data_IF_797764748791
#
_entry.id   IF_797764748791
#
_cell.length_a   1.000
_cell.length_b   1.000
_cell.length_c   1.000
_cell.angle_alpha   90.00
_cell.angle_beta   90.00
_cell.angle_gamma   90.00
#
_symmetry.space_group_name_H-M   'P 1'
#
loop_
_entity.id
_entity.type
_entity.pdbx_description
1 polymer ?
#
# COMPACT_ATOMS: atom_id res chain seq x y z
N UNK A 1 -10.37 -18.35 -8.39
CA UNK A 1 -9.06 -17.12 -7.97
C UNK A 1 -9.74 -15.85 -7.57
N UNK A 2 -9.34 -15.19 -6.70
CA UNK A 2 -9.51 -13.57 -6.09
C UNK A 2 -9.22 -13.03 -7.52
N UNK A 3 -10.07 -11.78 -7.36
CA UNK A 3 -9.73 -10.79 -8.28
C UNK A 3 -10.05 -9.17 -7.29
N UNK A 4 -9.09 -8.39 -8.02
CA UNK A 4 -9.14 -6.53 -7.25
C UNK A 4 -9.78 -5.48 -8.06
N UNK A 5 -10.75 -4.91 -7.47
CA UNK A 5 -11.00 -3.71 -8.11
C UNK A 5 -10.54 -2.41 -7.35
N UNK A 6 -10.00 -1.71 -8.32
CA UNK A 6 -9.70 -0.18 -7.34
C UNK A 6 -10.25 0.98 -7.59
N UNK A 7 -10.94 1.59 -6.95
CA UNK A 7 -11.82 2.72 -7.10
C UNK A 7 -11.51 4.19 -6.50
N UNK A 8 -11.20 4.82 -7.44
CA UNK A 8 -10.50 6.65 -6.60
C UNK A 8 -11.72 6.87 -6.16
N UNK A 9 -11.47 7.62 -5.10
CA UNK A 9 -12.30 8.65 -4.13
C UNK A 9 -11.80 9.80 -3.42
N UNK A 10 -12.30 10.65 -3.13
CA UNK A 10 -11.77 11.83 -2.92
C UNK A 10 -10.85 12.43 -3.54
N UNK A 11 -9.77 13.30 -3.35
CA UNK A 11 -8.45 13.66 -4.35
C UNK A 11 -7.82 12.80 -4.50
N UNK A 12 -7.36 11.68 -4.24
CA UNK A 12 -6.02 10.67 -4.26
C UNK A 12 -6.37 9.60 -3.49
N UNK A 13 -6.75 9.17 -2.54
CA UNK A 13 -7.56 8.12 -2.23
C UNK A 13 -7.49 6.78 -2.94
N UNK A 14 -7.38 5.69 -2.74
CA UNK A 14 -8.05 4.52 -3.33
C UNK A 14 -8.50 3.41 -1.99
N UNK A 15 -9.88 2.70 -2.33
CA UNK A 15 -10.77 1.79 -2.73
C UNK A 15 -10.47 0.26 -2.95
N UNK A 16 -10.16 -0.52 -2.23
CA UNK A 16 -10.79 -1.88 -3.28
C UNK A 16 -11.33 -2.66 -2.89
N UNK A 17 -12.41 -3.28 -4.16
CA UNK A 17 -12.88 -4.66 -3.63
C UNK A 17 -12.10 -6.10 -4.11
N UNK A 18 -11.86 -6.82 -3.15
CA UNK A 18 -11.18 -8.09 -3.24
C UNK A 18 -12.10 -9.54 -3.52
N UNK A 19 -12.97 -9.45 -4.65
CA UNK A 19 -13.80 -10.84 -4.98
C UNK A 19 -13.53 -12.20 -5.71
N UNK A 20 -14.46 -12.89 -5.24
CA UNK A 20 -14.22 -13.96 -6.31
C UNK A 20 -15.78 -14.07 -7.27
N UNK A 21 -16.09 -15.40 -7.27
CA UNK A 21 -17.34 -15.74 -7.92
C UNK A 21 -18.59 -14.83 -7.56
N UNK A 22 -19.25 -15.09 -6.62
CA UNK A 22 -20.04 -14.55 -5.86
C UNK A 22 -20.18 -14.02 -4.73
N UNK A 23 -18.90 -13.58 -4.20
CA UNK A 23 -18.65 -12.64 -2.59
C UNK A 23 -17.57 -11.81 -3.00
N UNK A 24 -17.43 -10.60 -2.30
CA UNK A 24 -16.80 -9.66 -2.23
C UNK A 24 -15.99 -9.76 -0.63
N UNK A 25 -15.10 -8.57 -0.42
CA UNK A 25 -14.73 -8.21 0.55
C UNK A 25 -14.26 -7.09 0.19
N UNK A 26 -14.61 -5.46 1.09
CA UNK A 26 -13.98 -4.44 0.84
C UNK A 26 -12.88 -3.80 1.77
N UNK A 27 -11.92 -3.30 1.32
CA UNK A 27 -10.62 -2.90 2.04
C UNK A 27 -10.83 -1.14 2.02
N UNK A 28 -10.48 -0.31 2.25
CA UNK A 28 -11.05 0.94 2.77
C UNK A 28 -11.65 1.93 1.97
N UNK A 29 -12.95 1.25 2.72
CA UNK A 29 -14.20 1.72 1.50
C UNK A 29 -15.10 2.74 1.31
N UNK A 30 -13.96 3.66 1.40
CA UNK A 30 -14.68 5.58 0.93
C UNK A 30 -15.43 5.50 -0.36
N UNK A 31 -14.96 4.58 -1.51
CA UNK A 31 -15.87 4.60 -2.67
C UNK A 31 -17.08 4.42 -2.48
N UNK A 32 -18.17 4.06 -1.34
CA UNK A 32 -19.07 3.71 -0.89
C UNK A 32 -20.25 3.34 -2.51
N UNK A 33 -20.55 4.18 -3.15
CA UNK A 33 -21.31 4.48 -3.91
C UNK A 33 -21.00 3.11 -5.50
N UNK A 34 -19.74 3.67 -5.39
CA UNK A 34 -19.22 3.33 -6.71
C UNK A 34 -19.07 1.49 -6.29
N UNK A 35 -18.51 1.01 -4.76
CA UNK A 35 -18.61 -0.30 -4.63
C UNK A 35 -19.90 -0.76 -4.62
N UNK A 36 -21.07 0.11 -4.35
CA UNK A 36 -22.42 -0.84 -4.21
C UNK A 36 -22.84 -0.74 -5.49
N UNK A 37 -22.13 -0.14 -6.85
CA UNK A 37 -22.91 -0.50 -8.01
C UNK A 37 -22.08 -1.37 -8.43
N UNK A 38 -20.95 -1.95 -8.69
CA UNK A 38 -20.44 -2.97 -8.68
C UNK A 38 -20.18 -3.97 -8.57
N UNK A 39 -20.64 -4.03 -7.03
CA UNK A 39 -21.30 -5.68 -6.34
C UNK A 39 -22.78 -5.60 -6.90
N UNK A 40 -23.57 -4.60 -7.21
CA UNK A 40 -24.76 -5.12 -7.77
C UNK A 40 -24.54 -5.72 -9.37
N UNK A 41 -23.83 -4.50 -9.77
CA UNK A 41 -23.86 -5.08 -11.90
C UNK A 41 -22.76 -6.60 -11.60
N UNK A 42 -22.13 -7.21 -10.65
CA UNK A 42 -21.23 -8.37 -11.24
C UNK A 42 -21.97 -9.31 -9.78
N UNK A 43 -23.35 -9.09 -9.48
CA UNK A 43 -23.95 -10.16 -8.37
C UNK A 43 -23.66 -10.40 -6.98
N UNK A 44 -22.48 -9.31 -6.39
CA UNK A 44 -21.63 -9.98 -5.20
C UNK A 44 -22.33 -9.73 -3.94
N UNK A 45 -22.00 -10.45 -3.77
CA UNK A 45 -22.81 -10.48 -1.82
C UNK A 45 -21.29 -9.72 -0.86
N UNK A 46 -21.43 -8.99 -0.38
CA UNK A 46 -20.77 -8.04 0.06
C UNK A 46 -20.31 -8.76 2.01
N UNK A 47 -19.26 -9.71 2.23
CA UNK A 47 -19.35 -10.77 3.23
C UNK A 47 -18.51 -9.89 4.22
N UNK A 48 -17.33 -9.00 4.00
CA UNK A 48 -16.61 -8.18 5.17
C UNK A 48 -15.98 -6.74 4.43
N UNK A 49 -15.84 -5.95 5.48
CA UNK A 49 -15.75 -4.34 5.58
C UNK A 49 -14.36 -4.39 6.48
N UNK A 50 -13.16 -4.08 5.99
CA UNK A 50 -11.87 -3.55 6.86
C UNK A 50 -11.03 -2.69 6.41
N UNK A 51 -10.16 -2.20 6.97
CA UNK A 51 -9.17 -0.79 6.78
C UNK A 51 -7.52 -1.34 6.70
N UNK A 52 -7.16 -0.61 6.26
CA UNK A 52 -5.64 -0.88 6.34
C UNK A 52 -4.88 -0.45 7.46
N UNK A 53 -5.70 0.59 8.07
CA UNK A 53 -5.46 1.27 9.21
C UNK A 53 -6.75 2.47 9.53
N UNK A 54 -6.43 3.43 11.05
CA UNK A 54 -7.13 4.13 11.69
C UNK A 54 -7.44 5.56 11.18
N UNK A 55 -6.79 6.18 9.84
CA UNK A 55 -7.36 7.30 9.75
C UNK A 55 -8.55 7.68 9.42
N UNK A 56 -9.13 8.47 9.11
CA UNK A 56 -10.17 9.16 8.92
C UNK A 56 -10.91 8.75 7.33
N UNK A 57 -9.93 9.55 6.42
CA UNK A 57 -9.98 8.98 5.16
C UNK A 57 -10.11 7.68 4.53
N UNK A 58 -9.40 6.63 5.34
CA UNK A 58 -9.40 5.09 5.45
C UNK A 58 -10.65 4.44 5.72
N UNK A 59 -10.93 5.00 7.00
CA UNK A 59 -12.43 4.05 7.21
C UNK A 59 -14.05 5.00 7.55
N UNK A 60 -13.74 5.73 6.21
CA UNK A 60 -15.02 7.36 6.13
C UNK A 60 -16.10 5.94 5.44
N UNK A 61 -15.83 4.93 4.78
CA UNK A 61 -17.64 4.68 3.97
C UNK A 61 -17.54 2.98 5.16
N UNK A 62 -16.64 2.93 5.99
CA UNK A 62 -16.95 1.55 6.19
C UNK A 62 -18.44 1.14 7.00
N UNK A 63 -18.53 2.09 7.96
CA UNK A 63 -20.27 2.47 8.63
C UNK A 63 -21.20 2.22 7.60
N UNK A 64 -21.14 3.10 6.67
CA UNK A 64 -22.06 3.21 5.93
C UNK A 64 -21.96 2.08 5.05
N UNK A 65 -21.14 1.03 4.15
CA UNK A 65 -21.00 0.25 3.59
C UNK A 65 -21.70 -1.14 4.60
N UNK A 66 -21.42 -0.88 5.69
CA UNK A 66 -22.19 -1.94 6.91
C UNK A 66 -23.84 -2.41 7.01
N UNK A 67 -24.27 -0.64 6.74
CA UNK A 67 -25.34 -0.39 7.52
C UNK A 67 -26.35 -0.41 6.10
N UNK A 68 -25.81 -0.54 4.71
CA UNK A 68 -26.45 -0.59 3.62
C UNK A 68 -26.37 -2.25 3.40
N UNK A 69 -25.44 -2.77 3.55
CA UNK A 69 -25.07 -4.44 2.73
C UNK A 69 -25.62 -5.62 3.96
N UNK A 70 -25.01 -5.26 5.55
CA UNK A 70 -25.33 -6.05 6.24
C UNK A 70 -23.80 -7.04 6.42
N UNK A 71 -22.61 -6.25 5.69
CA UNK A 71 -21.62 -7.00 6.00
C UNK A 71 -20.87 -7.13 7.15
N UNK A 72 -19.59 -7.81 7.51
CA UNK A 72 -19.25 -8.02 8.43
C UNK A 72 -18.10 -7.08 8.82
N UNK A 73 -18.08 -6.06 9.58
CA UNK A 73 -16.73 -5.01 9.99
C UNK A 73 -15.89 -5.80 10.81
N UNK A 74 -14.48 -5.93 10.28
CA UNK A 74 -13.62 -6.80 10.70
C UNK A 74 -12.42 -5.68 11.29
N UNK A 75 -12.14 -5.00 12.40
CA UNK A 75 -11.17 -4.24 12.77
C UNK A 75 -9.75 -4.86 13.37
N UNK A 76 -8.76 -3.74 13.07
CA UNK A 76 -7.33 -4.08 13.07
C UNK A 76 -6.54 -4.83 14.19
N UNK A 77 -7.50 -4.90 15.21
CA UNK A 77 -7.00 -5.43 16.48
C UNK A 77 -7.26 -7.07 16.35
N UNK A 78 -8.79 -7.42 15.40
CA UNK A 78 -8.94 -8.59 15.42
C UNK A 78 -8.01 -9.74 14.41
N UNK A 79 -7.96 -8.53 13.00
CA UNK A 79 -7.25 -9.05 11.84
C UNK A 79 -5.60 -9.31 12.52
N UNK A 80 -5.26 -8.64 13.33
CA UNK A 80 -3.78 -8.90 13.57
C UNK A 80 -3.15 -9.92 14.64
N UNK A 81 -4.50 -10.50 15.47
CA UNK A 81 -4.61 -11.92 16.41
C UNK A 81 -4.84 -12.87 15.03
N UNK A 82 -5.31 -12.39 14.00
CA UNK A 82 -5.98 -14.12 12.97
C UNK A 82 -4.87 -13.93 11.77
N UNK A 83 -4.22 -12.81 11.56
CA UNK A 83 -3.13 -13.04 10.54
C UNK A 83 -3.73 -13.47 9.19
N UNK A 84 -5.08 -13.71 9.15
CA UNK A 84 -5.46 -14.57 7.61
C UNK A 84 -7.36 -13.83 7.57
N UNK A 85 -7.03 -13.65 6.68
CA UNK A 85 -9.09 -13.97 6.01
C UNK A 85 -9.15 -15.02 5.04
N UNK A 86 -10.10 -15.39 5.18
CA UNK A 86 -11.03 -15.84 3.97
C UNK A 86 -11.99 -15.53 3.02
N UNK A 87 -11.89 -15.47 1.63
CA UNK A 87 -13.19 -15.51 0.97
C UNK A 87 -13.25 -16.51 -0.27
N UNK A 88 -14.54 -17.29 -0.35
CA UNK A 88 -14.75 -18.49 -1.19
C UNK A 88 -13.21 -19.55 -1.43
N UNK A 89 -13.04 -19.75 0.19
CA UNK A 89 -12.16 -20.65 0.47
C UNK A 89 -10.22 -20.53 -0.35
N UNK A 90 -10.60 -18.72 -0.22
CA UNK A 90 -8.99 -18.63 -1.23
C UNK A 90 -8.69 -17.49 0.45
N UNK A 91 -7.30 -17.96 0.51
CA UNK A 91 -6.62 -17.29 1.60
C UNK A 91 -6.11 -15.65 1.63
N UNK A 92 -6.29 -14.82 2.38
CA UNK A 92 -5.78 -13.17 2.21
C UNK A 92 -4.91 -13.65 3.37
N UNK A 93 -3.88 -13.03 3.28
CA UNK A 93 -2.84 -12.70 4.55
C UNK A 93 -2.79 -11.95 4.89
N UNK A 94 -2.99 -11.51 6.41
CA UNK A 94 -2.87 -10.36 6.99
C UNK A 94 -1.34 -9.80 6.96
N UNK A 95 -0.85 -9.07 6.75
CA UNK A 95 0.55 -8.41 7.12
C UNK A 95 0.40 -7.22 8.25
N UNK A 96 1.15 -7.91 9.25
CA UNK A 96 1.48 -6.74 10.76
C UNK A 96 2.40 -5.47 10.15
N UNK A 97 2.08 -4.11 9.64
CA UNK A 97 3.04 -2.97 9.06
C UNK A 97 2.95 -2.22 10.23
N UNK A 98 3.29 -2.20 11.51
CA UNK A 98 3.79 -1.02 11.95
C UNK A 98 4.66 0.14 11.36
N UNK A 99 4.11 1.74 11.59
CA UNK A 99 5.19 2.28 10.96
C UNK A 99 4.36 3.45 10.80
N UNK A 100 3.42 3.51 9.34
CA UNK A 100 2.88 4.65 9.14
C UNK A 100 1.84 5.29 10.22
N UNK A 101 1.02 3.74 11.08
CA UNK A 101 0.03 4.16 12.09
C UNK A 101 0.52 2.92 12.88
N UNK A 102 0.60 2.40 13.99
CA UNK A 102 0.62 1.47 15.01
C UNK A 102 0.00 0.49 14.40
N UNK A 103 -1.39 0.89 13.72
CA UNK A 103 -2.76 -0.54 13.80
C UNK A 103 -2.03 -0.49 12.27
N UNK A 104 -1.17 -0.54 11.31
CA UNK A 104 -1.46 -0.58 10.11
C UNK A 104 -1.31 -1.75 9.11
N UNK A 105 -1.80 -2.33 8.45
CA UNK A 105 -2.31 -3.40 8.16
C UNK A 105 -2.17 -3.44 6.38
N UNK A 106 -1.37 -4.67 5.82
CA UNK A 106 -1.55 -4.95 4.38
C UNK A 106 -1.78 -5.88 4.55
N UNK A 107 -2.51 -6.35 2.68
CA UNK A 107 -3.64 -7.71 2.73
C UNK A 107 -2.80 -7.90 1.42
N UNK A 108 -2.51 -9.83 1.39
CA UNK A 108 -1.54 -10.31 0.63
C UNK A 108 -2.29 -11.74 0.04
N UNK A 109 -2.49 -11.55 -1.49
CA UNK A 109 -3.23 -12.55 -2.02
C UNK A 109 -3.10 -13.22 -3.13
N UNK A 110 -2.54 -14.13 -3.44
CA UNK A 110 -1.96 -14.26 -4.87
C UNK A 110 -0.67 -13.69 -5.22
N UNK A 111 -0.34 -12.46 -6.36
CA UNK A 111 0.59 -11.88 -6.46
C UNK A 111 0.01 -10.49 -6.20
N UNK A 112 -0.92 -10.25 -5.37
CA UNK A 112 -1.18 -8.52 -5.13
C UNK A 112 -1.35 -8.45 -3.48
N UNK A 113 -0.81 -7.12 -3.31
CA UNK A 113 -0.48 -6.35 -2.06
C UNK A 113 -1.23 -5.32 -1.99
N UNK A 114 -2.17 -5.23 -1.07
CA UNK A 114 -3.04 -3.89 -0.88
C UNK A 114 -2.21 -3.41 0.42
N UNK A 115 -1.17 -2.59 0.37
CA UNK A 115 -0.20 -1.87 1.02
C UNK A 115 -0.87 -0.82 2.04
N UNK A 116 -2.03 -0.33 1.94
CA UNK A 116 -2.56 1.16 2.52
C UNK A 116 -1.45 2.24 2.15
N UNK A 117 -0.88 2.91 2.98
CA UNK A 117 -0.17 3.77 3.24
C UNK A 117 1.36 3.27 4.08
N UNK A 118 1.71 2.30 4.03
CA UNK A 118 2.54 1.73 4.20
C UNK A 118 3.89 1.76 3.39
N UNK A 119 3.50 1.48 1.89
CA UNK A 119 4.22 1.36 0.88
C UNK A 119 3.19 2.07 -0.16
N UNK A 120 3.55 3.28 -0.94
CA UNK A 120 3.43 3.45 -2.01
C UNK A 120 3.67 2.98 -3.54
N UNK A 121 3.22 3.65 -4.29
CA UNK A 121 3.63 3.82 -5.94
C UNK A 121 4.67 4.54 -5.85
N UNK A 122 6.18 4.25 -5.36
CA UNK A 122 7.45 5.02 -5.62
C UNK A 122 7.86 5.59 -4.54
N UNK A 123 7.10 5.64 -3.47
CA UNK A 123 7.77 6.09 -1.96
C UNK A 123 6.82 5.03 -1.05
N UNK A 124 7.38 5.83 0.27
CA UNK A 124 6.58 4.97 1.37
C UNK A 124 5.75 6.16 2.34
N UNK A 125 5.28 5.98 3.33
CA UNK A 125 4.37 6.46 4.15
C UNK A 125 4.63 7.43 5.33
N UNK A 126 4.71 8.35 5.72
CA UNK A 126 5.10 9.05 7.03
C UNK A 126 5.01 8.34 8.32
N UNK A 127 5.79 8.31 8.76
CA UNK A 127 6.04 7.23 10.15
C UNK A 127 5.39 8.02 11.40
N UNK A 128 4.12 8.33 11.04
CA UNK A 128 3.27 9.05 12.65
C UNK A 128 2.93 7.94 13.83
N UNK A 129 3.53 6.77 14.11
CA UNK A 129 3.08 5.77 14.78
C UNK A 129 4.81 6.33 16.15
N UNK A 130 5.44 6.96 15.21
CA UNK A 130 6.79 7.04 16.39
C UNK A 130 7.84 5.99 16.07
N UNK A 131 7.46 4.96 15.76
CA UNK A 131 8.21 3.56 15.80
C UNK A 131 9.08 3.08 14.43
N UNK A 132 10.15 4.17 14.04
CA UNK A 132 10.78 4.57 12.70
C UNK A 132 11.67 2.65 12.94
N UNK A 133 11.94 2.56 13.42
CA UNK A 133 12.98 0.82 13.84
C UNK A 133 11.70 -0.06 13.62
N UNK A 134 10.33 -0.02 13.73
CA UNK A 134 9.15 -1.25 13.70
C UNK A 134 8.69 -0.56 11.92
N UNK A 135 8.68 0.59 11.32
CA UNK A 135 8.54 0.93 10.16
C UNK A 135 9.40 0.10 9.00
N UNK A 136 10.98 0.43 9.27
CA UNK A 136 11.91 -0.10 9.26
C UNK A 136 11.68 -1.85 8.93
N UNK A 137 11.35 -2.51 9.44
CA UNK A 137 11.28 -4.05 9.73
C UNK A 137 10.32 -4.33 8.96
N UNK A 138 9.24 -3.39 8.88
CA UNK A 138 7.80 -3.55 7.65
C UNK A 138 8.13 -3.31 6.66
N UNK A 139 8.86 -2.15 6.30
CA UNK A 139 9.33 -2.23 4.38
C UNK A 139 10.38 -3.08 4.14
N UNK A 140 10.97 -3.50 4.91
CA UNK A 140 12.10 -5.11 5.07
C UNK A 140 11.12 -6.09 4.82
N UNK A 141 10.22 -6.32 5.09
CA UNK A 141 8.83 -7.91 5.21
C UNK A 141 8.41 -7.21 3.85
N UNK A 142 7.71 -6.45 3.52
CA UNK A 142 7.61 -5.93 2.02
C UNK A 142 8.09 -6.68 0.90
N UNK A 143 9.52 -6.19 1.19
CA UNK A 143 10.91 -6.04 -0.03
C UNK A 143 10.88 -7.69 -0.39
N UNK A 144 10.86 -8.66 0.94
CA UNK A 144 10.74 -10.24 0.72
C UNK A 144 10.04 -10.49 -0.08
N UNK A 145 8.35 -10.21 -0.16
CA UNK A 145 7.61 -10.59 -1.12
C UNK A 145 8.35 -10.96 -2.84
N UNK A 146 7.62 -11.83 -3.67
CA UNK A 146 7.91 -11.89 -4.49
C UNK A 146 8.11 -10.97 -5.81
N UNK A 147 9.36 -10.76 -6.08
CA UNK A 147 9.47 -9.34 -7.06
C UNK A 147 8.23 -9.01 -8.17
N UNK A 148 7.12 -9.93 -8.82
CA UNK A 148 6.50 -10.23 -9.39
C UNK A 148 5.01 -9.50 -8.64
N UNK A 149 5.03 -9.37 -6.86
CA UNK A 149 3.96 -8.71 -6.22
C UNK A 149 3.71 -7.54 -6.83
N UNK A 150 2.42 -7.68 -7.48
CA UNK A 150 1.31 -6.08 -7.77
C UNK A 150 1.13 -5.16 -6.68
N UNK A 151 1.42 -3.92 -6.12
CA UNK A 151 1.38 -2.87 -5.13
C UNK A 151 -0.45 -2.10 -5.56
N UNK A 152 -0.88 -1.87 -4.45
CA UNK A 152 -1.99 -0.91 -4.44
C UNK A 152 -2.25 -0.49 -3.25
N UNK A 153 -1.70 0.70 -3.34
CA UNK A 153 -1.36 1.55 -2.66
C UNK A 153 -2.51 2.23 -1.78
N UNK A 154 -2.62 2.71 -0.79
CA UNK A 154 -3.70 3.74 -0.11
C UNK A 154 -4.14 5.06 -0.92
N UNK A 155 -2.93 5.39 -1.58
CA UNK A 155 -2.88 6.89 -2.04
C UNK A 155 -2.37 7.15 -3.50
N UNK A 156 -2.89 7.72 -4.42
CA UNK A 156 -1.73 8.13 -5.89
C UNK A 156 -1.03 9.62 -5.37
N UNK A 157 0.12 9.00 -4.78
CA UNK A 157 1.31 10.22 -5.01
C UNK A 157 2.52 9.80 -5.57
N UNK A 158 2.09 9.03 -6.99
CA UNK A 158 3.19 8.63 -7.83
C UNK A 158 4.10 9.74 -8.31
N UNK A 159 3.55 10.90 -8.34
CA UNK A 159 4.01 12.09 -9.66
C UNK A 159 5.07 12.72 -8.65
N UNK A 160 4.18 13.02 -7.14
CA UNK A 160 5.06 13.73 -6.68
C UNK A 160 6.54 13.03 -5.90
N UNK A 161 5.95 10.93 -5.67
CA UNK A 161 7.02 10.23 -5.60
C UNK A 161 8.65 10.36 -6.54
N UNK A 162 8.07 10.79 -7.85
CA UNK A 162 9.01 10.36 -9.24
C UNK A 162 9.55 11.37 -9.21
N UNK A 163 9.10 13.01 -8.90
CA UNK A 163 9.84 13.74 -8.62
C UNK A 163 11.01 13.90 -7.33
N UNK A 164 10.47 13.42 -6.70
CA UNK A 164 11.81 13.43 -5.09
C UNK A 164 12.61 12.23 -5.72
N UNK A 165 12.10 11.09 -6.34
CA UNK A 165 13.21 10.31 -6.68
C UNK A 165 14.29 10.83 -7.67
N UNK A 166 13.64 11.58 -8.67
CA UNK A 166 14.78 12.18 -9.70
C UNK A 166 15.34 13.20 -9.14
N UNK A 167 15.19 14.02 -7.75
CA UNK A 167 16.17 14.86 -7.28
C UNK A 167 17.37 13.97 -6.84
N UNK A 168 17.16 12.83 -6.21
CA UNK A 168 18.26 11.75 -5.78
C UNK A 168 19.38 11.20 -6.95
N UNK A 169 18.74 10.45 -7.55
CA UNK A 169 18.57 9.79 -9.14
C UNK A 169 18.64 10.68 -10.53
N UNK A 170 19.20 11.40 -11.08
CA UNK A 170 18.67 12.57 -12.08
C UNK A 170 18.79 11.60 -13.32
N UNK A 171 19.66 10.56 -13.50
CA UNK A 171 20.14 9.72 -14.23
C UNK A 171 19.32 8.25 -14.52
N UNK A 172 18.29 8.17 -13.41
CA UNK A 172 17.43 7.04 -13.16
C UNK A 172 16.61 6.64 -14.53
N UNK A 173 17.00 6.06 -15.38
CA UNK A 173 16.29 5.70 -16.38
C UNK A 173 14.74 5.22 -16.39
N UNK A 174 15.00 4.59 -14.95
CA UNK A 174 13.43 2.98 -14.81
C UNK A 174 12.40 3.79 -14.33
N UNK A 175 13.00 5.30 -13.66
CA UNK A 175 11.83 6.65 -13.60
C UNK A 175 10.91 7.17 -14.66
N UNK A 176 11.92 7.46 -16.43
CA UNK A 176 10.79 7.93 -16.62
C UNK A 176 9.86 6.70 -17.50
N UNK A 177 10.27 4.99 -17.61
CA UNK A 177 9.31 4.44 -17.57
C UNK A 177 8.28 3.96 -17.33
N UNK A 178 8.66 3.88 -15.57
CA UNK A 178 7.34 4.10 -14.37
C UNK A 178 6.40 5.07 -14.84
N UNK A 179 6.86 6.58 -15.32
CA UNK A 179 5.83 7.89 -15.08
C UNK A 179 5.19 7.49 -16.57
N UNK A 180 5.45 6.92 -17.97
CA UNK A 180 5.33 6.77 -18.92
C UNK A 180 4.22 5.58 -18.88
N UNK A 181 4.24 4.90 -17.93
CA UNK A 181 2.94 3.76 -18.05
C UNK A 181 2.53 3.85 -16.82
N UNK A 182 2.67 5.27 -16.16
CA UNK A 182 1.26 5.67 -15.45
C UNK A 182 -0.10 6.12 -15.74
N UNK A 183 -1.05 5.44 -15.31
CA UNK A 183 -2.47 5.65 -15.61
C UNK A 183 -3.39 6.03 -14.03
N UNK A 184 -3.76 7.12 -14.26
CA UNK A 184 -4.26 7.78 -13.13
C UNK A 184 -5.87 6.88 -12.73
N UNK A 185 -6.08 6.36 -14.15
CA UNK A 185 -7.80 5.66 -13.77
C UNK A 185 -7.19 4.01 -12.99
N UNK A 186 -5.92 3.83 -13.07
CA UNK A 186 -5.84 2.56 -12.49
C UNK A 186 -4.49 2.34 -12.02
N UNK A 187 -3.91 2.60 -10.82
CA UNK A 187 -2.66 3.02 -10.12
C UNK A 187 -1.99 1.62 -9.38
N UNK A 188 -1.10 1.25 -10.07
CA UNK A 188 -0.30 0.62 -9.27
C UNK A 188 1.10 0.37 -9.76
N UNK A 189 1.69 -0.43 -9.30
CA UNK A 189 3.02 -0.93 -9.45
C UNK A 189 3.88 -2.25 -8.96
N UNK A 190 4.81 -2.91 -9.76
CA UNK A 190 5.23 -4.20 -9.16
C UNK A 190 6.37 -4.01 -8.04
N UNK A 191 6.61 -4.74 -7.22
CA UNK A 191 7.30 -4.66 -6.58
C UNK A 191 9.20 -4.71 -6.79
N UNK A 192 9.36 -5.39 -8.08
CA UNK A 192 10.43 -5.16 -8.95
C UNK A 192 10.43 -3.82 -9.54
N UNK A 193 9.65 -3.37 -9.90
CA UNK A 193 9.77 -1.38 -10.38
C UNK A 193 9.54 -0.47 -9.06
N UNK A 194 9.10 -0.76 -8.36
CA UNK A 194 9.56 -0.28 -6.73
C UNK A 194 10.80 -0.46 -6.13
N UNK A 195 11.62 -1.62 -5.94
CA UNK A 195 13.22 -1.84 -6.12
C UNK A 195 13.80 -0.61 -7.20
N UNK A 196 13.58 -0.64 -7.99
CA UNK A 196 14.51 0.42 -9.06
C UNK A 196 14.64 1.97 -8.93
N UNK A 197 12.72 2.51 -8.73
CA UNK A 197 12.10 3.61 -8.84
C UNK A 197 12.22 4.13 -6.70
N UNK A 198 11.68 3.18 -6.53
CA UNK A 198 12.00 4.04 -4.86
C UNK A 198 12.85 4.25 -4.36
N UNK A 199 12.89 5.14 -3.28
CA UNK A 199 14.65 5.54 -3.00
C UNK A 199 14.74 4.84 -1.59
N UNK A 200 13.64 4.74 -0.95
CA UNK A 200 12.74 4.08 0.15
C UNK A 200 13.07 2.51 0.38
N UNK A 201 13.39 1.50 -0.88
CA UNK A 201 13.53 0.65 -0.99
C UNK A 201 14.71 0.53 -1.49
N UNK A 202 15.56 1.61 -2.09
CA UNK A 202 16.58 1.09 -2.68
C UNK A 202 18.24 1.79 -1.51
N UNK A 203 17.90 1.96 -0.50
CA UNK A 203 18.61 2.22 1.05
C UNK A 203 19.75 1.59 0.80
N UNK A 204 20.16 0.44 -0.17
CA UNK A 204 21.52 0.13 -0.06
C UNK A 204 21.94 0.17 -1.34
N UNK A 205 21.51 0.80 -2.60
CA UNK A 205 22.23 1.25 -3.88
C UNK A 205 23.23 2.16 -3.55
N UNK A 206 24.26 1.66 -4.11
CA UNK A 206 25.31 3.13 -4.26
C UNK A 206 25.65 4.12 -4.55
N UNK A 207 24.51 4.30 -5.35
CA UNK A 207 23.91 5.89 -5.94
C UNK A 207 23.19 6.42 -4.86
N UNK A 208 22.44 6.13 -3.99
CA UNK A 208 22.11 6.55 -3.04
C UNK A 208 22.78 6.80 -1.61
N UNK A 209 23.56 5.56 -1.40
CA UNK A 209 24.26 5.76 -0.32
C UNK A 209 25.32 7.04 -0.85
N UNK A 210 26.03 7.26 -2.06
CA UNK A 210 27.00 8.08 -2.58
C UNK A 210 26.09 9.50 -2.11
N UNK A 211 24.65 9.81 -2.49
CA UNK A 211 24.14 10.96 -2.42
C UNK A 211 23.55 11.30 -0.84
N UNK A 212 23.49 10.47 0.01
CA UNK A 212 23.83 10.31 1.52
C UNK A 212 24.86 11.22 2.27
N UNK A 213 25.86 10.09 1.77
CA UNK A 213 27.03 10.78 2.17
C UNK A 213 27.63 12.34 1.65
N UNK A 214 27.45 12.59 0.56
CA UNK A 214 27.68 13.81 -0.11
C UNK A 214 26.76 14.72 0.65
N UNK A 215 25.58 14.20 1.41
CA UNK A 215 24.84 15.39 2.53
C UNK A 215 25.50 15.23 3.80
N UNK A 216 25.93 14.41 4.00
CA UNK A 216 26.75 14.52 5.11
C UNK A 216 26.02 13.38 6.56
N UNK A 217 25.09 13.06 5.51
CA UNK A 217 24.14 12.03 6.59
C UNK A 217 24.76 10.60 6.77
N UNK A 218 24.13 9.81 8.05
CA UNK A 218 24.57 8.59 8.28
C UNK A 218 24.58 7.64 7.36
N UNK A 219 25.07 6.29 7.17
CA UNK A 219 25.00 5.79 5.90
C UNK A 219 25.54 4.05 6.34
N UNK A 220 26.16 4.37 8.06
CA UNK A 220 26.86 3.07 8.05
C UNK A 220 26.00 1.65 8.41
N UNK A 221 24.83 1.96 8.38
CA UNK A 221 24.19 0.61 8.54
C UNK A 221 22.80 0.43 7.94
N UNK A 222 21.83 -0.24 7.37
CA UNK A 222 20.90 -0.23 6.52
C UNK A 222 20.08 0.49 7.43
N UNK A 223 19.56 0.42 8.35
CA UNK A 223 19.10 1.29 8.84
C UNK A 223 19.55 2.69 9.07
N UNK A 224 20.53 3.44 9.37
CA UNK A 224 21.10 4.55 9.72
C UNK A 224 20.78 5.15 7.64
N UNK A 225 21.09 4.42 7.00
CA UNK A 225 20.72 4.82 5.63
C UNK A 225 19.16 5.25 5.24
N UNK A 226 18.27 4.19 5.35
CA UNK A 226 16.90 4.23 5.17
C UNK A 226 16.36 5.52 6.22
N UNK A 227 16.80 5.37 7.77
CA UNK A 227 16.40 6.73 8.83
C UNK A 227 16.99 8.02 7.54
N UNK A 228 18.07 8.34 7.32
CA UNK A 228 18.97 9.00 6.46
C UNK A 228 17.70 9.63 5.28
N UNK A 229 17.24 8.70 4.65
CA UNK A 229 16.01 9.06 3.59
C UNK A 229 14.88 9.46 4.15
N UNK A 230 14.65 8.95 4.96
CA UNK A 230 13.11 9.73 5.68
C UNK A 230 13.20 10.95 6.56
N UNK A 231 14.49 11.44 5.86
CA UNK A 231 14.74 12.92 7.09
C UNK A 231 15.13 14.10 6.01
N UNK A 232 14.87 13.13 4.03
CA UNK A 232 15.07 14.42 3.14
C UNK A 232 13.64 14.34 2.67
N UNK A 233 12.56 14.19 3.35
CA UNK A 233 11.16 14.20 2.75
C UNK A 233 10.47 15.64 3.49
#
# INVERSE_FOLDING_TARGET
MLKIQQFRYSTDNFAYVIFGDASAGVVDGGAVEKILAFLTDNGLTLRFVTNTHGHADHTVGTGRLKDLTGAVVIDNRTLRQRSELELEGHKITVLDTPGHTADSLCFYFGNTLISGDTLFNGTIGNCFSGDLNGFFRSIKRLMALPADTVVYAGHDYLRDAMAFARSLEPQNRAIDLFLKRYDPGHVFSTLQEELQVNPYLKFNDSNIIAVLEKKGLPVDTEYRRWESLMSLE
#
